data_IF_480683273850
#
_entry.id   IF_480683273850
#
_cell.length_a   1.000
_cell.length_b   1.000
_cell.length_c   1.000
_cell.angle_alpha   90.00
_cell.angle_beta   90.00
_cell.angle_gamma   90.00
#
_symmetry.space_group_name_H-M   'P 1'
#
loop_
_entity.id
_entity.type
_entity.pdbx_description
1 polymer ?
#
# COMPACT_ATOMS: atom_id res chain seq x y z
N UNK A 1 16.92 17.97 2.85
CA UNK A 1 16.19 16.70 2.34
C UNK A 1 16.36 15.73 3.94
N UNK A 2 15.21 14.61 4.81
CA UNK A 2 14.80 14.64 5.56
C UNK A 2 16.54 13.15 6.53
N UNK A 3 17.31 12.73 5.46
CA UNK A 3 18.35 11.93 6.12
C UNK A 3 17.95 10.65 6.81
N UNK A 4 17.06 9.98 5.93
CA UNK A 4 16.41 9.08 6.17
C UNK A 4 15.28 8.89 7.15
N UNK A 5 14.44 9.69 7.14
CA UNK A 5 12.75 9.97 8.58
C UNK A 5 12.19 9.80 7.61
N UNK A 6 11.82 9.19 6.64
CA UNK A 6 10.59 9.43 5.89
C UNK A 6 9.62 7.48 5.78
N UNK A 7 9.01 7.77 6.41
CA UNK A 7 8.33 6.92 5.65
C UNK A 7 7.27 6.77 4.75
N UNK A 8 7.35 5.82 4.28
CA UNK A 8 6.14 5.73 2.52
C UNK A 8 4.63 4.90 2.69
N UNK A 9 3.85 6.18 3.38
CA UNK A 9 2.01 5.55 3.04
C UNK A 9 2.14 5.82 1.78
N UNK A 10 0.91 4.68 1.68
CA UNK A 10 0.35 4.57 0.43
C UNK A 10 -1.01 3.85 0.45
N UNK A 11 -2.25 4.38 0.19
CA UNK A 11 -3.69 3.87 0.56
C UNK A 11 -4.52 3.85 -1.56
N UNK A 12 -5.30 3.24 -1.05
CA UNK A 12 -5.48 2.81 -2.40
C UNK A 12 -6.95 3.91 -2.82
N UNK A 13 -6.79 5.40 -2.07
CA UNK A 13 -7.75 6.22 -2.27
C UNK A 13 -9.78 5.54 -1.88
N UNK A 14 -10.20 6.75 -0.83
CA UNK A 14 -11.54 6.35 -1.16
C UNK A 14 -12.52 7.35 -0.86
N UNK A 15 -12.29 8.21 -1.19
CA UNK A 15 -13.27 10.07 -0.99
C UNK A 15 -13.18 10.87 -2.66
N UNK A 16 -14.28 10.09 -3.26
CA UNK A 16 -14.42 10.47 -4.69
C UNK A 16 -14.73 12.02 -4.35
N UNK A 17 -15.42 12.56 -3.94
CA UNK A 17 -15.32 14.22 -3.80
C UNK A 17 -14.01 14.97 -4.07
N UNK A 18 -12.96 14.11 -3.51
CA UNK A 18 -11.60 15.06 -3.21
C UNK A 18 -10.72 14.80 -4.78
N UNK A 19 -11.03 13.33 -5.14
CA UNK A 19 -10.81 13.05 -6.83
C UNK A 19 -12.02 13.59 -7.74
N UNK A 20 -12.79 14.10 -8.03
CA UNK A 20 -13.01 15.21 -8.47
C UNK A 20 -12.98 16.49 -8.24
N UNK A 21 -12.69 16.60 -7.10
CA UNK A 21 -12.25 18.37 -7.30
C UNK A 21 -11.02 18.18 -7.72
N UNK A 22 -10.02 17.45 -7.69
CA UNK A 22 -8.88 17.54 -8.43
C UNK A 22 -8.56 17.06 -9.76
N UNK A 23 -9.69 16.51 -10.66
CA UNK A 23 -9.99 16.05 -11.86
C UNK A 23 -8.95 14.33 -11.83
N UNK A 24 -8.98 13.97 -10.80
CA UNK A 24 -8.28 12.42 -10.51
C UNK A 24 -9.57 12.00 -10.99
N UNK A 25 -9.52 10.66 -11.74
CA UNK A 25 -10.06 9.77 -11.76
C UNK A 25 -10.52 8.90 -10.40
N UNK A 26 -11.81 8.10 -10.23
CA UNK A 26 -12.18 7.11 -9.45
C UNK A 26 -12.99 6.01 -9.90
N UNK A 27 -11.90 5.34 -10.62
CA UNK A 27 -12.33 3.89 -11.17
C UNK A 27 -12.69 3.43 -9.52
N UNK A 28 -13.28 1.95 -10.17
CA UNK A 28 -14.06 0.59 -8.99
C UNK A 28 -12.93 0.51 -8.05
N UNK A 29 -13.32 0.50 -6.68
CA UNK A 29 -12.75 -0.23 -5.85
C UNK A 29 -11.32 -0.77 -6.02
N UNK A 30 -11.73 -2.63 -7.01
CA UNK A 30 -10.92 -3.19 -7.76
C UNK A 30 -10.03 -2.46 -8.33
N UNK A 31 -10.19 -2.17 -9.34
CA UNK A 31 -9.59 -1.35 -10.29
C UNK A 31 -8.15 -0.20 -9.64
N UNK A 32 -8.49 0.43 -8.48
CA UNK A 32 -7.87 1.18 -7.65
C UNK A 32 -6.78 0.38 -6.69
N UNK A 33 -7.05 -0.70 -5.96
CA UNK A 33 -6.43 -2.00 -5.51
C UNK A 33 -5.33 -2.48 -7.02
N UNK A 34 -5.52 -2.99 -7.69
CA UNK A 34 -4.93 -3.21 -9.14
C UNK A 34 -3.40 -2.53 -9.35
N UNK A 35 -4.32 -0.92 -9.36
CA UNK A 35 -3.90 0.30 -9.44
C UNK A 35 -2.30 0.39 -7.91
N UNK A 36 -2.93 0.56 -7.32
CA UNK A 36 -2.19 0.69 -5.81
C UNK A 36 -1.08 -0.96 -5.98
N UNK A 37 -1.56 -1.85 -5.91
CA UNK A 37 -0.24 -3.04 -6.03
C UNK A 37 0.30 -2.69 -7.31
N UNK A 38 0.06 -2.98 -8.42
CA UNK A 38 1.30 -2.27 -9.46
C UNK A 38 2.13 -1.17 -9.12
N UNK A 39 1.58 -0.58 -8.52
CA UNK A 39 2.19 1.67 -8.14
C UNK A 39 3.91 0.78 -6.83
N UNK A 40 2.87 -0.06 -5.83
CA UNK A 40 4.11 -1.15 -4.38
C UNK A 40 5.03 -1.57 -5.46
N UNK A 41 4.59 -2.31 -6.57
CA UNK A 41 6.02 -3.14 -7.67
C UNK A 41 6.85 -1.68 -8.54
N UNK A 42 6.10 -1.37 -8.76
CA UNK A 42 7.26 -0.23 -9.92
C UNK A 42 8.43 0.60 -8.34
N UNK A 43 7.52 1.15 -7.86
CA UNK A 43 7.97 1.52 -6.51
C UNK A 43 9.56 1.30 -5.73
N UNK A 44 9.07 -0.16 -5.39
CA UNK A 44 9.99 -0.84 -4.81
C UNK A 44 11.11 -1.25 -5.96
N UNK A 45 10.83 -1.62 -6.77
CA UNK A 45 11.67 -2.01 -8.14
C UNK A 45 12.38 -0.85 -8.47
N UNK A 46 12.20 0.63 -8.30
CA UNK A 46 12.71 1.21 -8.64
C UNK A 46 13.89 1.23 -7.70
N UNK A 47 13.36 1.47 -5.76
CA UNK A 47 14.55 1.47 -5.03
C UNK A 47 15.58 0.04 -4.77
N UNK A 48 15.04 -0.91 -5.26
CA UNK A 48 15.67 -1.77 -4.89
C UNK A 48 16.88 -2.42 -6.22
N UNK A 49 16.10 -1.23 -7.69
CA UNK A 49 17.49 -2.25 -8.63
C UNK A 49 18.93 -1.62 -8.24
N UNK A 50 19.90 -2.05 -8.76
CA UNK A 50 21.17 -2.13 -8.54
C UNK A 50 21.72 -0.45 -9.18
N UNK A 51 22.72 -0.18 -8.30
CA UNK A 51 23.23 1.38 -8.76
C UNK A 51 23.96 1.11 -10.04
N UNK A 52 24.06 1.72 -11.21
CA UNK A 52 24.45 1.32 -12.48
C UNK A 52 23.39 1.11 -13.31
N UNK A 53 22.01 0.13 -13.11
CA UNK A 53 21.60 -0.82 -13.78
C UNK A 53 20.35 0.37 -14.16
N UNK A 54 19.56 -0.30 -15.51
CA UNK A 54 18.62 0.16 -15.65
C UNK A 54 17.39 -0.58 -15.27
N UNK A 55 16.39 0.15 -15.19
CA UNK A 55 14.89 -0.57 -14.84
C UNK A 55 13.94 -0.08 -15.53
N UNK A 56 12.95 -1.15 -15.72
CA UNK A 56 12.05 -1.43 -16.83
C UNK A 56 10.86 -2.00 -15.76
N UNK A 57 9.50 -1.79 -16.09
CA UNK A 57 8.07 -2.40 -15.66
C UNK A 57 7.13 -2.17 -16.68
N UNK A 58 5.86 -3.07 -16.69
CA UNK A 58 5.44 -3.29 -17.75
C UNK A 58 4.24 -3.54 -16.86
N UNK A 59 3.62 -3.06 -16.56
CA UNK A 59 2.04 -3.17 -15.77
C UNK A 59 0.91 -2.95 -16.60
N UNK A 60 0.07 -2.86 -16.06
CA UNK A 60 -1.19 -2.99 -17.13
C UNK A 60 -1.56 -1.02 -17.08
N UNK A 61 -1.02 -0.78 -16.09
CA UNK A 61 -1.73 0.84 -15.80
C UNK A 61 -0.40 1.71 -15.71
N UNK A 62 0.85 0.96 -15.44
CA UNK A 62 1.94 1.82 -15.28
C UNK A 62 3.12 1.19 -16.50
N UNK A 63 4.19 2.21 -16.85
CA UNK A 63 5.12 1.50 -18.21
C UNK A 63 6.01 2.25 -18.05
N UNK A 64 7.53 2.10 -17.85
CA UNK A 64 8.38 2.63 -17.39
C UNK A 64 9.78 1.92 -18.37
N UNK A 65 10.66 2.10 -18.91
CA UNK A 65 11.63 1.94 -19.56
C UNK A 65 12.60 2.49 -19.34
N UNK A 66 13.90 1.53 -19.55
CA UNK A 66 15.22 2.11 -19.70
C UNK A 66 15.58 3.46 -18.24
N UNK A 67 14.64 3.11 -16.59
CA UNK A 67 14.78 4.18 -16.29
C UNK A 67 16.09 4.23 -15.18
N UNK A 68 16.98 5.32 -15.32
CA UNK A 68 18.37 5.15 -14.13
C UNK A 68 18.46 4.85 -12.91
N UNK A 69 16.39 4.89 -12.18
CA UNK A 69 15.90 4.60 -10.92
C UNK A 69 16.79 5.20 -10.03
N UNK A 70 16.94 6.62 -10.88
CA UNK A 70 17.39 7.21 -9.61
C UNK A 70 17.04 8.72 -9.62
N UNK A 71 17.11 9.29 -8.12
CA UNK A 71 18.06 9.26 -6.82
C UNK A 71 17.38 7.97 -6.15
N UNK A 72 18.46 6.96 -5.43
CA UNK A 72 18.27 6.29 -4.33
C UNK A 72 17.56 6.62 -3.13
N UNK A 73 16.32 6.04 -2.62
CA UNK A 73 15.94 6.66 -0.91
C UNK A 73 17.53 6.30 -0.23
N UNK A 74 17.53 7.34 0.69
CA UNK A 74 18.50 7.22 2.03
C UNK A 74 18.45 6.15 2.64
N UNK A 75 17.61 5.20 3.26
CA UNK A 75 17.18 4.28 3.80
C UNK A 75 17.43 2.89 2.97
N UNK A 76 18.23 1.82 3.38
CA UNK A 76 18.51 0.71 3.05
C UNK A 76 17.60 -0.59 3.47
N UNK A 77 17.07 -1.40 2.85
CA UNK A 77 16.67 -1.53 1.16
C UNK A 77 16.12 -0.45 0.51
N UNK A 78 15.04 -0.04 1.81
CA UNK A 78 14.49 1.07 1.28
C UNK A 78 13.47 1.63 2.36
N UNK A 79 12.87 3.34 2.14
CA UNK A 79 11.76 3.48 3.15
C UNK A 79 10.38 2.25 3.44
N UNK A 80 10.54 2.68 5.22
CA UNK A 80 9.63 1.93 5.87
C UNK A 80 8.47 1.49 4.89
N UNK A 81 7.66 0.92 4.57
CA UNK A 81 6.20 1.14 4.01
C UNK A 81 5.08 0.61 4.73
N UNK A 82 4.27 1.72 4.90
CA UNK A 82 3.25 1.60 5.65
C UNK A 82 2.21 1.35 4.78
N UNK A 83 1.19 0.70 4.63
CA UNK A 83 -0.16 0.31 3.83
C UNK A 83 -1.47 0.79 5.01
N UNK A 84 -3.17 1.07 4.55
CA UNK A 84 -3.75 0.75 5.10
C UNK A 84 -4.75 -0.26 4.19
N UNK A 85 -6.10 -0.40 4.89
CA UNK A 85 -7.17 -0.62 4.15
C UNK A 85 -7.96 -1.35 4.81
N UNK A 86 -9.28 -2.18 4.44
CA UNK A 86 -10.35 -3.14 5.24
C UNK A 86 -10.53 -4.05 4.28
N UNK A 87 -9.98 -4.49 2.97
CA UNK A 87 -10.31 -5.68 2.03
C UNK A 87 -9.64 -6.52 2.92
N UNK A 88 -11.13 -7.37 2.66
CA UNK A 88 -11.10 -8.67 3.11
C UNK A 88 -9.84 -10.03 2.82
N UNK A 89 -9.38 -9.67 1.15
CA UNK A 89 -8.32 -10.03 0.40
C UNK A 89 -7.11 -9.31 0.16
N UNK A 90 -7.29 -8.41 -0.77
CA UNK A 90 -6.31 -7.61 -1.67
C UNK A 90 -5.74 -6.90 -0.56
N UNK A 91 -5.96 -6.51 0.17
CA UNK A 91 -5.86 -5.62 1.55
C UNK A 91 -4.29 -6.41 2.71
N UNK A 92 -4.91 -7.63 2.82
CA UNK A 92 -4.17 -8.18 3.67
C UNK A 92 -2.39 -8.85 2.48
N UNK A 93 -3.03 -9.10 1.38
CA UNK A 93 -2.07 -9.75 0.25
C UNK A 93 -1.24 -8.77 0.06
N UNK A 94 -1.47 -7.55 -0.04
CA UNK A 94 -0.54 -6.32 -0.47
C UNK A 94 0.51 -5.96 0.34
N UNK A 95 -0.32 -6.38 2.41
CA UNK A 95 0.43 -5.88 3.36
C UNK A 95 1.38 -6.96 3.51
N UNK A 96 1.08 -8.04 3.34
CA UNK A 96 2.17 -9.35 3.79
C UNK A 96 3.35 -9.47 2.57
N UNK A 97 3.15 -8.53 1.30
CA UNK A 97 4.20 -8.44 0.43
C UNK A 97 5.07 -7.46 0.69
N UNK A 98 4.31 -6.12 0.70
CA UNK A 98 4.75 -4.88 0.57
C UNK A 98 5.12 -4.00 2.16
N UNK A 99 4.61 -4.35 3.09
CA UNK A 99 4.58 -3.62 4.06
C UNK A 99 5.09 -3.59 4.99
N UNK A 100 6.22 -2.85 5.87
CA UNK A 100 6.73 -3.35 7.24
C UNK A 100 5.72 -2.77 8.37
N UNK A 101 4.59 -2.11 8.25
CA UNK A 101 3.64 -1.17 8.81
C UNK A 101 2.31 -1.55 8.40
N UNK A 102 1.24 -1.45 8.91
CA UNK A 102 -0.36 -1.57 8.76
C UNK A 102 -1.17 -1.16 9.53
N UNK A 103 -2.07 0.43 8.85
CA UNK A 103 -2.32 1.04 9.66
C UNK A 103 -3.62 0.61 10.20
N UNK A 104 -4.12 0.17 10.83
CA UNK A 104 -5.91 -0.08 11.27
C UNK A 104 -6.66 1.14 11.46
N UNK A 105 -7.90 0.68 10.42
CA UNK A 105 -8.65 2.09 11.32
C UNK A 105 -9.53 1.70 12.06
N UNK A 106 -9.75 2.13 13.28
CA UNK A 106 -10.11 2.15 14.49
C UNK A 106 -12.09 2.95 14.44
N UNK A 107 -12.14 3.74 13.84
CA UNK A 107 -13.21 4.18 13.29
C UNK A 107 -13.95 3.95 11.73
N UNK A 108 -15.29 4.14 11.67
CA UNK A 108 -15.89 3.65 10.49
C UNK A 108 -15.46 5.45 9.70
N UNK A 109 -15.01 5.35 8.06
CA UNK A 109 -14.61 6.44 7.39
C UNK A 109 -15.91 7.47 7.29
N UNK A 110 -15.34 8.43 7.47
CA UNK A 110 -16.42 9.65 7.19
C UNK A 110 -16.39 10.52 5.93
N UNK A 111 -17.42 10.99 5.85
CA UNK A 111 -17.40 12.19 5.18
C UNK A 111 -16.82 13.35 5.73
N UNK A 112 -16.31 14.49 5.13
CA UNK A 112 -16.01 16.08 5.82
C UNK A 112 -17.51 15.73 6.51
N UNK A 113 -17.62 16.62 7.59
CA UNK A 113 -18.89 17.39 8.19
C UNK A 113 -19.68 15.87 8.48
N UNK A 114 -19.60 15.19 9.01
CA UNK A 114 -20.50 14.10 9.88
C UNK A 114 -20.17 13.69 11.09
N UNK A 115 -20.65 14.15 12.31
CA UNK A 115 -20.23 14.04 13.46
C UNK A 115 -20.87 12.87 14.21
N UNK A 116 -21.25 11.55 13.33
CA UNK A 116 -21.67 10.44 14.20
C UNK A 116 -20.20 9.18 14.43
N UNK A 117 -20.06 9.36 15.82
CA UNK A 117 -18.99 8.38 16.28
C UNK A 117 -19.39 6.88 16.37
N UNK A 118 -19.75 5.92 15.28
CA UNK A 118 -20.16 4.96 14.95
C UNK A 118 -18.52 3.83 15.40
N UNK A 119 -18.14 3.37 16.90
CA UNK A 119 -16.96 2.92 17.44
C UNK A 119 -16.85 2.01 16.43
N UNK A 120 -15.47 1.55 16.12
CA UNK A 120 -15.55 0.12 15.78
C UNK A 120 -15.20 -1.29 17.00
N UNK A 121 -16.30 -2.23 16.77
CA UNK A 121 -15.89 -2.92 18.12
C UNK A 121 -14.78 -3.03 18.46
N UNK A 122 -14.05 -3.74 19.45
CA UNK A 122 -13.00 -4.20 19.48
C UNK A 122 -12.92 -5.67 18.77
N UNK A 123 -14.26 -6.51 18.63
CA UNK A 123 -14.20 -7.27 17.68
C UNK A 123 -13.33 -7.47 15.99
N UNK A 124 -14.11 -5.97 15.71
CA UNK A 124 -13.84 -5.95 14.40
C UNK A 124 -12.37 -5.11 14.06
N UNK A 125 -11.87 -4.87 14.78
CA UNK A 125 -10.11 -4.34 14.56
C UNK A 125 -9.48 -5.78 14.83
N UNK A 126 -9.93 -6.64 16.48
CA UNK A 126 -9.40 -8.26 16.13
C UNK A 126 -9.46 -8.71 15.07
N UNK A 127 -10.57 -8.72 14.34
CA UNK A 127 -10.65 -9.92 12.86
C UNK A 127 -9.66 -9.22 11.81
N UNK A 128 -9.27 -7.93 11.86
CA UNK A 128 -8.25 -7.22 10.80
C UNK A 128 -7.22 -7.53 10.78
N UNK A 129 -6.30 -7.59 12.02
CA UNK A 129 -5.40 -7.68 12.79
C UNK A 129 -4.91 -8.99 12.53
N UNK A 130 -6.06 -9.87 13.00
CA UNK A 130 -5.90 -11.88 12.44
C UNK A 130 -5.94 -12.08 11.05
N UNK A 131 -6.42 -10.83 10.08
CA UNK A 131 -6.61 -11.54 8.68
C UNK A 131 -4.84 -10.74 8.17
N UNK A 132 -4.47 -9.66 8.47
CA UNK A 132 -3.26 -9.29 8.22
C UNK A 132 -1.99 -10.11 8.33
N UNK A 133 -1.98 -10.03 9.87
CA UNK A 133 -1.36 -11.46 10.33
C UNK A 133 -1.22 -12.47 9.27
N UNK A 134 -2.02 -12.98 9.62
CA UNK A 134 -2.40 -14.74 8.50
C UNK A 134 -1.90 -14.54 7.27
N UNK A 135 -1.87 -13.48 6.60
CA UNK A 135 -1.54 -12.94 5.50
C UNK A 135 0.60 -12.81 5.76
N UNK A 136 0.55 -12.34 6.40
CA UNK A 136 2.01 -12.47 6.19
C UNK A 136 3.17 -13.28 7.41
N UNK A 137 2.04 -14.78 7.60
CA UNK A 137 2.94 -16.15 8.12
C UNK A 137 3.33 -16.69 6.72
N UNK A 138 4.36 -16.92 6.83
CA UNK A 138 5.16 -18.24 5.20
C UNK A 138 4.24 -19.51 6.00
N UNK A 139 3.97 -20.31 4.92
CA UNK A 139 2.84 -21.28 4.80
C UNK A 139 4.53 -22.44 5.56
N UNK A 140 3.59 -23.03 6.79
CA UNK A 140 4.88 -23.82 7.45
C UNK A 140 5.05 -25.13 6.14
N UNK A 141 6.36 -25.30 6.26
CA UNK A 141 6.95 -25.98 5.15
C UNK A 141 6.56 -27.84 6.04
N UNK A 142 6.05 -28.01 5.16
CA UNK A 142 5.35 -29.63 5.54
C UNK A 142 6.85 -30.74 5.15
N UNK A 143 7.61 -30.92 6.22
CA UNK A 143 8.61 -32.02 5.98
C UNK A 143 8.38 -33.16 5.84
N UNK A 144 8.55 -33.45 4.50
CA UNK A 144 8.52 -34.85 3.80
C UNK A 144 9.57 -35.48 4.45
#
# INVERSE_FOLDING_TARGET
MSRGRIEFGLGAGYFEPEHRAYGIPFPAVGERFDRMGEALELITGLWQSPDGQRYSFSGRHHQLRDSPALPKPWQIPRPPIILDGTGKKRTPALAARFADEFNLQTSRRRAPGEHHRDELKAQDVAGQIRLVRSAATPPRSSSR
#
